data_IF_137986619251
#
_entry.id   IF_137986619251
#
_cell.length_a   1.000
_cell.length_b   1.000
_cell.length_c   1.000
_cell.angle_alpha   90.00
_cell.angle_beta   90.00
_cell.angle_gamma   90.00
#
_symmetry.space_group_name_H-M   'P 1'
#
loop_
_entity.id
_entity.type
_entity.pdbx_description
1 polymer ?
#
# COMPACT_ATOMS: atom_id res chain seq x y z
N UNK A 1 -7.53 -6.59 59.96
CA UNK A 1 -6.15 -6.73 59.01
C UNK A 1 -6.75 -7.05 57.88
N UNK A 2 -6.85 -8.63 57.38
CA UNK A 2 -6.97 -8.99 56.35
C UNK A 2 -8.08 -8.35 55.11
N UNK A 3 -9.14 -7.39 55.49
CA UNK A 3 -10.45 -7.47 55.04
C UNK A 3 -9.95 -5.79 54.46
N UNK A 4 -9.14 -5.72 55.06
CA UNK A 4 -8.63 -3.79 54.42
C UNK A 4 -7.68 -4.36 53.34
N UNK A 5 -6.61 -4.92 53.56
CA UNK A 5 -5.39 -5.63 52.32
C UNK A 5 -6.25 -5.72 51.46
N UNK A 6 -7.63 -6.76 51.35
CA UNK A 6 -8.15 -7.33 50.34
C UNK A 6 -8.92 -6.08 49.54
N UNK A 7 -9.55 -4.91 50.34
CA UNK A 7 -10.05 -4.08 49.74
C UNK A 7 -9.20 -3.58 48.88
N UNK A 8 -7.55 -2.69 49.33
CA UNK A 8 -6.57 -2.16 48.95
C UNK A 8 -6.07 -2.94 47.65
N UNK A 9 -6.19 -4.42 47.51
CA UNK A 9 -5.86 -5.03 46.55
C UNK A 9 -6.82 -4.92 45.39
N UNK A 10 -8.41 -4.70 45.92
CA UNK A 10 -9.21 -4.73 44.56
C UNK A 10 -9.21 -3.38 44.31
N UNK A 11 -8.82 -2.33 44.85
CA UNK A 11 -9.00 -1.09 44.10
C UNK A 11 -7.70 -0.88 43.20
N UNK A 12 -6.75 -1.39 43.76
CA UNK A 12 -5.63 -1.82 42.67
C UNK A 12 -5.85 -1.94 41.42
N UNK A 13 -6.41 -3.09 41.51
CA UNK A 13 -6.70 -4.08 40.14
C UNK A 13 -7.63 -3.46 39.06
N UNK A 14 -8.96 -2.83 40.24
CA UNK A 14 -10.15 -1.59 39.49
C UNK A 14 -8.89 -0.91 38.73
N UNK A 15 -7.82 0.16 39.27
CA UNK A 15 -7.20 0.48 38.91
C UNK A 15 -5.82 0.57 37.41
N UNK A 16 -5.38 -0.62 37.55
CA UNK A 16 -4.58 -0.87 37.00
C UNK A 16 -5.39 -1.46 35.70
N UNK A 17 -6.43 -2.27 35.69
CA UNK A 17 -7.43 -2.41 34.71
C UNK A 17 -7.73 -1.28 33.66
N UNK A 18 -8.39 -0.44 34.09
CA UNK A 18 -8.87 1.18 33.48
C UNK A 18 -7.57 1.69 33.37
N UNK A 19 -6.35 2.14 33.42
CA UNK A 19 -5.20 2.03 32.69
C UNK A 19 -4.93 1.46 31.59
N UNK A 20 -4.63 -0.05 32.46
CA UNK A 20 -4.30 -0.56 30.19
C UNK A 20 -5.65 -0.70 29.54
N UNK A 21 -6.87 -0.63 29.50
CA UNK A 21 -8.12 -0.59 28.94
C UNK A 21 -7.93 0.77 28.33
N UNK A 22 -7.95 1.84 29.06
CA UNK A 22 -7.80 3.68 28.31
C UNK A 22 -6.45 3.44 27.15
N UNK A 23 -5.51 2.70 27.66
CA UNK A 23 -3.73 2.76 26.53
C UNK A 23 -4.54 2.05 25.67
N UNK A 24 -5.22 0.81 25.44
CA UNK A 24 -5.20 -0.18 24.56
C UNK A 24 -6.20 0.37 23.69
N UNK A 25 -7.26 1.23 23.86
CA UNK A 25 -8.40 1.96 23.10
C UNK A 25 -6.98 2.94 22.25
N UNK A 26 -6.80 3.81 23.05
CA UNK A 26 -5.86 4.84 22.36
C UNK A 26 -5.22 4.71 21.30
N UNK A 27 -4.26 2.95 21.24
CA UNK A 27 -3.47 2.43 20.61
C UNK A 27 -4.37 2.24 19.57
N UNK A 28 -4.96 1.67 19.78
CA UNK A 28 -6.52 0.91 18.63
C UNK A 28 -6.93 1.91 17.92
N UNK A 29 -7.55 3.47 18.54
CA UNK A 29 -7.64 4.18 17.32
C UNK A 29 -6.47 4.88 16.84
N UNK A 30 -5.60 4.73 17.32
CA UNK A 30 -4.61 5.20 16.38
C UNK A 30 -3.66 4.66 15.37
N UNK A 31 -3.86 3.55 15.77
CA UNK A 31 -3.57 2.25 14.54
C UNK A 31 -4.79 2.47 13.45
N UNK A 32 -5.86 2.19 13.44
CA UNK A 32 -7.09 2.76 12.80
C UNK A 32 -6.84 3.55 11.92
N UNK A 33 -6.62 4.98 12.51
CA UNK A 33 -6.29 6.01 11.56
C UNK A 33 -5.33 6.17 11.24
N UNK A 34 -3.78 5.25 11.47
CA UNK A 34 -2.67 5.73 10.93
C UNK A 34 -3.30 4.52 9.36
N UNK A 35 -4.11 3.18 9.50
CA UNK A 35 -4.74 2.66 8.31
C UNK A 35 -4.94 3.08 7.83
N UNK A 36 -5.87 4.16 8.21
CA UNK A 36 -7.05 4.42 7.55
C UNK A 36 -6.07 5.48 6.04
N UNK A 37 -4.81 6.43 6.64
CA UNK A 37 -3.99 7.66 5.80
C UNK A 37 -3.01 6.68 4.94
N UNK A 38 -2.81 5.19 5.67
CA UNK A 38 -2.11 4.66 4.74
C UNK A 38 -3.01 4.23 3.37
N UNK A 39 -4.20 3.65 4.26
CA UNK A 39 -5.62 3.39 3.03
C UNK A 39 -5.48 3.94 1.90
N UNK A 40 -5.75 5.35 2.41
CA UNK A 40 -6.00 6.69 1.58
C UNK A 40 -4.88 7.23 0.69
N UNK A 41 -3.24 7.08 1.21
CA UNK A 41 -2.64 7.23 0.26
C UNK A 41 -2.69 6.11 -0.53
N UNK A 42 -2.48 5.04 -0.71
CA UNK A 42 -2.34 4.26 -1.47
C UNK A 42 -3.41 3.78 -2.16
N UNK A 43 -4.28 4.13 -1.71
CA UNK A 43 -5.39 4.15 -3.02
C UNK A 43 -5.82 5.19 -3.88
N UNK A 44 -5.25 6.60 -3.40
CA UNK A 44 -4.86 7.85 -4.35
C UNK A 44 -3.88 7.01 -5.46
N UNK A 45 -2.86 6.56 -4.70
CA UNK A 45 -1.49 6.47 -5.95
C UNK A 45 -2.07 5.23 -6.72
N UNK A 46 -2.48 3.81 -6.45
CA UNK A 46 -3.34 2.87 -7.68
C UNK A 46 -4.06 3.67 -8.49
N UNK A 47 -5.13 4.68 -7.93
CA UNK A 47 -6.12 5.25 -8.60
C UNK A 47 -5.51 5.94 -9.76
N UNK A 48 -4.49 6.31 -10.11
CA UNK A 48 -3.88 7.66 -10.95
C UNK A 48 -3.19 5.97 -11.94
N UNK A 49 -2.99 5.12 -11.66
CA UNK A 49 -2.83 4.01 -12.48
C UNK A 49 -3.82 3.58 -13.29
N UNK A 50 -5.09 3.17 -12.31
CA UNK A 50 -5.95 2.81 -13.19
C UNK A 50 -7.02 3.98 -13.83
N UNK A 51 -6.56 5.19 -13.55
CA UNK A 51 -7.10 6.28 -14.41
C UNK A 51 -6.67 6.50 -16.20
N UNK A 52 -5.24 6.46 -16.08
CA UNK A 52 -4.29 5.74 -17.10
C UNK A 52 -4.88 4.82 -17.79
N UNK A 53 -5.21 3.67 -17.49
CA UNK A 53 -5.32 2.21 -17.63
C UNK A 53 -6.94 2.54 -18.74
N UNK A 54 -7.96 3.09 -17.72
CA UNK A 54 -8.95 3.65 -18.42
C UNK A 54 -9.41 4.26 -19.91
N UNK A 55 -8.13 5.43 -19.68
CA UNK A 55 -7.76 6.34 -20.56
C UNK A 55 -7.34 5.76 -22.26
N UNK A 56 -6.52 4.76 -21.61
CA UNK A 56 -5.85 3.39 -22.88
C UNK A 56 -6.90 2.98 -23.01
N UNK A 57 -7.47 2.29 -22.47
CA UNK A 57 -8.76 1.08 -23.02
C UNK A 57 -9.92 2.28 -23.54
N UNK A 58 -10.04 3.21 -23.45
CA UNK A 58 -11.55 4.21 -23.93
C UNK A 58 -10.26 4.90 -25.30
N UNK A 59 -9.45 4.70 -25.70
CA UNK A 59 -8.69 5.69 -26.95
C UNK A 59 -8.50 6.79 -26.22
N UNK A 60 -8.53 7.64 -25.04
CA UNK A 60 -8.90 8.63 -24.75
C UNK A 60 -6.94 9.27 -24.61
N UNK A 61 -6.93 10.19 -24.95
CA UNK A 61 -5.91 11.41 -24.49
C UNK A 61 -5.81 11.58 -23.23
N UNK A 62 -4.74 11.17 -22.36
CA UNK A 62 -4.71 11.15 -20.48
C UNK A 62 -3.80 12.51 -20.79
N UNK A 63 -4.77 13.07 -19.66
CA UNK A 63 -4.77 14.65 -19.02
C UNK A 63 -3.21 14.44 -18.33
N UNK A 64 -1.82 14.77 -18.63
CA UNK A 64 -0.72 14.39 -18.04
C UNK A 64 -0.52 14.84 -16.93
N UNK A 65 -1.12 16.43 -16.98
CA UNK A 65 -1.14 17.49 -15.95
C UNK A 65 -1.81 17.11 -14.49
N UNK A 66 -2.75 16.44 -15.03
CA UNK A 66 -3.88 15.79 -13.75
C UNK A 66 -3.14 14.79 -13.49
N UNK A 67 -2.25 13.67 -14.13
CA UNK A 67 -1.77 12.75 -13.54
C UNK A 67 -0.62 13.28 -12.97
N UNK A 68 0.28 14.10 -13.12
CA UNK A 68 1.72 14.48 -12.88
C UNK A 68 1.31 15.12 -11.05
N UNK A 69 0.06 16.08 -11.24
CA UNK A 69 -0.41 16.52 -9.80
C UNK A 69 -0.91 15.41 -8.84
N UNK A 70 -1.43 14.26 -9.29
CA UNK A 70 -1.62 13.62 -8.27
C UNK A 70 -0.48 12.46 -8.16
N UNK A 71 0.36 12.36 -9.47
CA UNK A 71 2.04 11.67 -8.82
C UNK A 71 2.47 12.53 -7.91
N UNK A 72 2.25 13.75 -7.64
CA UNK A 72 3.14 14.46 -6.19
C UNK A 72 2.22 14.36 -5.23
N UNK A 73 0.98 14.39 -5.45
CA UNK A 73 0.09 14.31 -4.56
C UNK A 73 0.68 12.87 -3.14
N UNK A 74 0.42 11.77 -4.47
CA UNK A 74 1.55 10.63 -4.01
C UNK A 74 2.69 10.12 -3.19
N UNK A 75 3.86 11.07 -4.12
CA UNK A 75 4.76 11.43 -3.11
C UNK A 75 4.66 11.63 -1.65
N UNK A 76 3.83 12.54 -1.29
CA UNK A 76 4.20 13.14 -0.23
C UNK A 76 2.66 12.44 0.82
N UNK A 77 2.34 11.59 0.20
CA UNK A 77 1.48 10.44 0.78
C UNK A 77 2.16 9.71 1.35
N UNK A 78 2.50 9.00 0.22
CA UNK A 78 3.55 7.82 0.52
C UNK A 78 5.07 8.13 1.60
N UNK A 79 5.27 9.35 1.20
CA UNK A 79 6.69 9.47 2.66
C UNK A 79 5.92 9.82 3.96
N UNK A 80 5.10 10.27 4.11
CA UNK A 80 4.71 10.76 5.07
C UNK A 80 3.41 9.07 5.83
N UNK A 81 3.24 8.88 4.93
CA UNK A 81 2.10 7.14 5.89
C UNK A 81 2.77 5.85 5.06
N UNK A 82 3.38 5.75 4.47
CA UNK A 82 3.65 4.41 3.57
C UNK A 82 4.88 4.21 4.73
N UNK A 83 4.97 2.55 4.43
CA UNK A 83 6.13 1.88 5.62
C UNK A 83 7.24 1.66 4.19
N UNK A 84 8.50 1.92 4.89
CA UNK A 84 9.91 1.89 3.87
C UNK A 84 10.20 1.03 2.83
N UNK A 85 9.68 -0.29 3.30
CA UNK A 85 9.20 -1.19 2.16
C UNK A 85 8.45 -0.49 0.81
N UNK A 86 7.53 0.07 0.88
CA UNK A 86 6.53 1.04 -0.07
C UNK A 86 7.18 1.95 -0.86
N UNK A 87 7.65 2.59 0.43
CA UNK A 87 8.58 3.76 -0.14
C UNK A 87 9.56 3.73 -1.06
N UNK A 88 10.53 2.41 -0.53
CA UNK A 88 11.66 2.27 -1.85
C UNK A 88 11.12 1.60 -2.99
N UNK A 89 10.31 0.74 -2.73
CA UNK A 89 9.01 0.48 -4.07
C UNK A 89 8.78 0.86 -5.15
N UNK A 90 8.04 2.37 -4.67
CA UNK A 90 7.52 3.71 -5.03
C UNK A 90 9.12 4.17 -5.85
N UNK A 91 9.88 4.64 -5.39
CA UNK A 91 10.69 5.18 -5.81
C UNK A 91 11.80 4.32 -7.11
N UNK A 92 11.61 3.07 -7.00
CA UNK A 92 12.18 2.32 -8.06
C UNK A 92 11.41 2.52 -9.03
N UNK A 93 9.74 2.09 -9.03
CA UNK A 93 8.87 2.60 -9.98
C UNK A 93 8.96 4.09 -10.35
N UNK A 94 9.52 5.20 -9.61
CA UNK A 94 9.24 6.57 -10.38
C UNK A 94 10.75 6.82 -10.88
N UNK A 95 12.00 6.09 -10.85
CA UNK A 95 13.22 6.16 -11.33
C UNK A 95 12.98 5.58 -13.04
N UNK A 96 12.44 4.59 -12.76
CA UNK A 96 12.05 3.69 -13.92
C UNK A 96 11.09 4.36 -14.84
N UNK A 97 10.39 5.30 -14.52
CA UNK A 97 9.97 6.13 -15.31
C UNK A 97 10.36 7.23 -15.97
N UNK A 98 11.69 7.81 -15.32
CA UNK A 98 12.52 8.87 -16.13
C UNK A 98 13.87 8.56 -16.62
N UNK A 99 14.03 6.92 -16.77
CA UNK A 99 15.56 6.69 -17.07
C UNK A 99 15.00 5.80 -17.96
N UNK A 100 15.70 6.16 -19.38
CA UNK A 100 15.03 5.06 -20.73
C UNK A 100 15.24 3.99 -20.29
N UNK A 101 15.00 3.35 -19.86
CA UNK A 101 15.42 1.83 -20.06
C UNK A 101 13.74 1.02 -20.41
N UNK A 102 14.28 -0.09 -20.85
CA UNK A 102 13.18 -1.27 -21.44
C UNK A 102 11.65 -0.98 -21.22
N UNK A 103 10.63 -1.13 -22.42
CA UNK A 103 9.67 -1.02 -21.42
C UNK A 103 8.73 -2.01 -20.31
N UNK A 104 9.42 -2.75 -20.54
CA UNK A 104 8.22 -3.71 -19.32
C UNK A 104 9.38 -3.59 -17.83
N UNK A 105 10.48 -2.97 -18.07
CA UNK A 105 10.62 -2.43 -16.44
C UNK A 105 9.84 -1.96 -15.23
N UNK A 106 9.13 -0.67 -16.07
CA UNK A 106 8.37 -0.53 -15.14
C UNK A 106 7.10 -1.01 -14.90
N UNK A 107 6.47 -1.42 -15.69
CA UNK A 107 5.53 -2.55 -15.52
C UNK A 107 5.71 -3.27 -14.64
N UNK A 108 6.88 -3.92 -14.44
CA UNK A 108 7.54 -4.94 -13.36
C UNK A 108 7.88 -4.35 -11.88
N UNK A 109 8.12 -3.02 -12.00
CA UNK A 109 8.13 -2.26 -10.63
C UNK A 109 7.13 -1.29 -9.91
N UNK A 110 5.86 -1.29 -10.93
CA UNK A 110 4.52 -1.35 -10.74
C UNK A 110 3.92 -2.48 -10.26
N UNK A 111 4.05 -3.70 -10.53
CA UNK A 111 3.29 -4.82 -9.99
C UNK A 111 4.25 -5.27 -8.45
N UNK A 112 5.44 -4.80 -8.02
CA UNK A 112 5.95 -5.32 -7.03
C UNK A 112 6.25 -3.75 -6.49
N UNK A 113 5.35 -2.44 -6.44
CA UNK A 113 5.06 -1.78 -5.79
C UNK A 113 2.96 -2.23 -5.13
N UNK A 114 2.60 -2.27 -6.06
CA UNK A 114 1.60 -2.48 -5.93
C UNK A 114 1.33 -3.75 -4.58
N UNK A 115 2.26 -5.00 -4.69
CA UNK A 115 1.86 -6.09 -4.16
C UNK A 115 2.54 -5.45 -2.76
N UNK A 116 3.65 -4.63 -2.58
CA UNK A 116 4.10 -4.65 -1.10
C UNK A 116 3.34 -3.48 -0.67
N UNK A 117 2.26 -2.36 -1.38
CA UNK A 117 1.41 -1.81 -0.58
C UNK A 117 0.29 -3.02 0.03
N UNK A 118 -0.02 -3.46 -0.96
CA UNK A 118 -0.81 -4.56 -0.52
C UNK A 118 -0.66 -5.42 0.61
N UNK A 119 0.33 -5.77 0.69
CA UNK A 119 1.41 -6.92 2.19
C UNK A 119 1.22 -5.94 3.25
N UNK A 120 1.50 -4.18 3.23
CA UNK A 120 1.80 -3.24 3.90
C UNK A 120 0.65 -3.65 5.07
N UNK A 121 -0.73 -3.30 4.07
CA UNK A 121 -2.18 -3.08 4.48
C UNK A 121 -2.20 -4.40 5.21
N UNK A 122 -2.12 -5.39 4.69
CA UNK A 122 -2.53 -6.86 5.77
C UNK A 122 -1.53 -7.75 6.84
N UNK A 123 -0.62 -6.86 7.05
CA UNK A 123 0.42 -7.34 7.98
C UNK A 123 1.75 -8.18 7.40
N UNK A 124 1.59 -7.77 6.05
CA UNK A 124 3.14 -8.05 5.67
C UNK A 124 2.56 -9.96 4.44
N UNK A 125 1.45 -9.70 4.81
CA UNK A 125 0.42 -11.72 4.43
C UNK A 125 -0.23 -11.11 3.07
N UNK A 126 0.34 -11.74 2.06
CA UNK A 126 -0.80 -11.66 0.57
C UNK A 126 -0.48 -13.08 0.16
N UNK A 127 -1.89 -13.92 0.12
CA UNK A 127 -1.82 -14.86 -0.83
C UNK A 127 -1.58 -14.41 -2.68
N UNK A 128 -2.01 -12.79 -3.06
CA UNK A 128 -1.71 -11.94 -4.36
C UNK A 128 -0.50 -12.02 -4.95
N UNK A 129 -0.47 -12.93 -6.27
CA UNK A 129 0.86 -12.40 -6.45
C UNK A 129 1.09 -11.25 -7.91
N UNK A 130 2.21 -11.07 -8.24
CA UNK A 130 2.46 -9.94 -9.07
C UNK A 130 1.50 -10.48 -10.70
N UNK A 131 1.08 -11.73 -11.03
CA UNK A 131 0.64 -12.43 -12.09
C UNK A 131 -0.90 -12.08 -11.36
N UNK A 132 -1.17 -12.43 -10.38
CA UNK A 132 -2.75 -12.11 -10.42
C UNK A 132 -3.27 -10.88 -9.80
N UNK A 133 -2.44 -9.56 -10.11
CA UNK A 133 -2.57 -8.19 -10.58
C UNK A 133 -2.65 -8.10 -11.78
N UNK A 134 -1.55 -8.72 -12.52
CA UNK A 134 -1.34 -8.19 -13.96
C UNK A 134 -2.58 -9.09 -14.43
N UNK A 135 -3.35 -10.30 -14.23
CA UNK A 135 -4.13 -10.92 -14.87
C UNK A 135 -5.34 -9.81 -14.41
N UNK A 136 -5.58 -9.04 -13.26
CA UNK A 136 -6.79 -8.26 -13.01
C UNK A 136 -6.61 -7.05 -14.48
N UNK A 137 -5.71 -6.58 -14.58
CA UNK A 137 -5.42 -5.47 -15.29
C UNK A 137 -5.59 -5.74 -16.66
N UNK A 138 -5.06 -6.86 -17.32
CA UNK A 138 -4.93 -7.32 -18.77
C UNK A 138 -6.10 -8.08 -19.08
N UNK A 139 -6.72 -8.99 -17.93
CA UNK A 139 -8.00 -10.40 -18.07
C UNK A 139 -7.73 -10.89 -19.33
N UNK A 140 -6.69 -11.08 -19.86
CA UNK A 140 -6.11 -12.40 -20.66
C UNK A 140 -5.16 -13.36 -20.33
N UNK A 141 -5.13 -14.30 -20.06
CA UNK A 141 -4.13 -15.36 -19.65
C UNK A 141 -2.88 -15.38 -20.42
N UNK A 142 -3.61 -15.54 -21.54
CA UNK A 142 -1.90 -15.63 -22.59
C UNK A 142 -1.14 -14.93 -22.43
N UNK A 143 -1.99 -13.82 -23.18
CA UNK A 143 -0.74 -12.14 -22.63
C UNK A 143 -0.33 -12.14 -21.38
N UNK A 144 -0.77 -12.26 -20.42
CA UNK A 144 -0.22 -12.54 -19.06
C UNK A 144 0.93 -12.98 -18.93
N UNK A 145 0.97 -14.84 -19.32
CA UNK A 145 1.84 -15.60 -19.54
C UNK A 145 3.00 -15.13 -20.10
N UNK A 146 2.65 -14.30 -21.87
CA UNK A 146 4.18 -13.75 -22.32
C UNK A 146 4.57 -12.70 -21.87
N UNK A 147 4.01 -11.69 -21.24
CA UNK A 147 3.97 -10.99 -20.90
C UNK A 147 5.19 -10.93 -19.52
N UNK A 148 4.76 -11.58 -19.02
CA UNK A 148 5.48 -12.49 -17.83
C UNK A 148 6.80 -13.19 -18.23
N UNK A 149 6.87 -13.61 -19.31
CA UNK A 149 8.38 -14.83 -19.60
C UNK A 149 8.86 -13.12 -20.25
N UNK A 150 8.37 -12.49 -20.98
CA UNK A 150 9.43 -10.91 -21.51
C UNK A 150 10.24 -10.42 -20.02
N UNK A 151 8.97 -10.57 -18.99
CA UNK A 151 9.65 -9.64 -17.62
C UNK A 151 11.01 -10.28 -16.56
N UNK A 152 10.91 -11.75 -17.03
CA UNK A 152 11.63 -12.78 -16.11
C UNK A 152 12.69 -12.85 -16.78
N UNK A 153 12.78 -12.66 -18.20
CA UNK A 153 14.14 -13.17 -18.84
C UNK A 153 15.12 -12.17 -19.02
N UNK A 154 14.69 -11.31 -18.35
CA UNK A 154 15.56 -9.63 -18.10
C UNK A 154 16.77 -10.09 -16.82
N UNK A 155 17.44 -10.92 -16.24
CA UNK A 155 18.11 -11.31 -15.60
C UNK A 155 19.01 -11.91 -16.11
#
# INVERSE_FOLDING_TARGET
MIEIIITIISTIFVVLGWIIHRKTEQIKIMENQLSERKYKAYAEMVAVFYRILKDVKNQKITNQNAVMEKIIESKRDILLYGSDAVFDKFNKWLCSATEEKEDNTQMKYFLELVLEMRKDMRGGKTKITEKDILLNLIQNRSEVDDFLQLITKEK
#
